data_IF_992840250103
#
_entry.id   IF_992840250103
#
_cell.length_a   1.000
_cell.length_b   1.000
_cell.length_c   1.000
_cell.angle_alpha   90.00
_cell.angle_beta   90.00
_cell.angle_gamma   90.00
#
_symmetry.space_group_name_H-M   'P 1'
#
loop_
_entity.id
_entity.type
_entity.pdbx_description
1 polymer ?
#
# COMPACT_ATOMS: atom_id res chain seq x y z
N UNK A 1 -21.23 -4.93 -23.33
CA UNK A 1 -21.29 -4.51 -21.44
C UNK A 1 -19.56 -4.10 -21.73
N UNK A 2 -19.05 -2.68 -21.25
CA UNK A 2 -17.91 -2.36 -21.81
C UNK A 2 -16.90 -3.16 -20.65
N UNK A 3 -15.90 -3.80 -20.84
CA UNK A 3 -15.29 -4.10 -19.39
C UNK A 3 -14.75 -3.46 -18.69
N UNK A 4 -15.13 -2.77 -17.47
CA UNK A 4 -14.18 -2.20 -16.52
C UNK A 4 -13.27 -2.87 -16.26
N UNK A 5 -12.30 -2.06 -16.37
CA UNK A 5 -10.54 -1.83 -16.26
C UNK A 5 -10.57 -2.32 -15.10
N UNK A 6 -10.33 -3.31 -14.28
CA UNK A 6 -9.61 -3.40 -12.82
C UNK A 6 -8.13 -2.56 -12.80
N UNK A 7 -8.44 -1.65 -11.39
CA UNK A 7 -7.57 -0.43 -10.71
C UNK A 7 -6.39 -1.59 -10.52
N UNK A 8 -5.15 -1.81 -10.78
CA UNK A 8 -4.48 -2.12 -10.22
C UNK A 8 -2.85 -1.56 -9.79
N UNK A 9 -2.70 -1.81 -8.70
CA UNK A 9 -1.11 -0.97 -8.40
C UNK A 9 -0.49 -1.45 -9.49
N UNK A 10 0.94 -0.54 -9.65
CA UNK A 10 1.88 -0.64 -11.23
C UNK A 10 1.35 -0.12 -12.24
N UNK A 11 -0.12 0.00 -12.34
CA UNK A 11 -0.40 0.68 -13.86
C UNK A 11 -0.51 1.91 -13.86
N UNK A 12 0.45 2.45 -14.92
CA UNK A 12 0.75 3.84 -15.79
C UNK A 12 -0.55 4.39 -16.74
N UNK A 13 -1.27 5.65 -16.10
CA UNK A 13 -2.20 6.08 -17.12
C UNK A 13 -1.70 7.24 -17.74
N UNK A 14 -2.49 7.65 -18.73
CA UNK A 14 -1.62 7.91 -19.65
C UNK A 14 -2.83 9.15 -20.25
N UNK A 15 -2.38 10.16 -19.89
CA UNK A 15 -3.82 11.55 -20.41
C UNK A 15 -3.73 11.43 -21.84
N UNK A 16 -4.90 11.85 -22.85
CA UNK A 16 -4.68 11.89 -24.21
C UNK A 16 -4.13 13.34 -24.89
N UNK A 17 -4.72 14.00 -23.81
CA UNK A 17 -3.94 15.47 -23.85
C UNK A 17 -2.77 15.97 -23.30
N UNK A 18 -1.68 16.11 -23.58
CA UNK A 18 -0.44 16.54 -22.95
C UNK A 18 -0.37 17.67 -22.14
N UNK A 19 -1.62 18.71 -21.43
CA UNK A 19 -1.62 19.48 -20.55
C UNK A 19 -1.36 18.48 -19.45
N UNK A 20 -1.65 17.46 -19.40
CA UNK A 20 -1.88 16.72 -17.82
C UNK A 20 -0.36 15.73 -17.95
N UNK A 21 -0.39 15.21 -16.96
CA UNK A 21 0.92 14.46 -16.81
C UNK A 21 0.48 12.57 -16.34
N UNK A 22 1.20 12.18 -17.06
CA UNK A 22 0.75 10.68 -16.63
C UNK A 22 0.80 10.19 -15.44
N UNK A 23 -0.33 9.13 -14.70
CA UNK A 23 -0.43 8.61 -13.62
C UNK A 23 0.21 7.18 -12.90
N UNK A 24 0.64 7.01 -12.12
CA UNK A 24 1.21 5.79 -11.50
C UNK A 24 0.71 5.04 -10.48
N UNK A 25 -0.33 4.52 -10.27
CA UNK A 25 -1.25 3.89 -9.33
C UNK A 25 0.16 2.72 -8.27
N UNK A 26 0.24 3.58 -7.16
CA UNK A 26 1.65 3.29 -5.89
C UNK A 26 0.66 1.99 -5.48
N UNK A 27 -0.24 2.13 -4.81
CA UNK A 27 -1.28 1.36 -4.32
C UNK A 27 -2.66 1.75 -4.01
N UNK A 28 -3.33 0.35 -3.42
CA UNK A 28 -5.12 0.23 -3.27
C UNK A 28 -5.43 0.15 -1.93
N UNK A 29 -6.24 1.38 -1.01
CA UNK A 29 -5.83 1.70 0.61
C UNK A 29 -7.50 1.23 0.14
N UNK A 30 -8.31 0.11 1.01
CA UNK A 30 -9.85 0.68 1.23
C UNK A 30 -10.68 0.81 0.18
N UNK A 31 -10.81 2.57 0.25
CA UNK A 31 -11.23 3.11 -0.36
C UNK A 31 -10.96 4.17 -1.51
N UNK A 32 -9.58 4.69 -1.33
CA UNK A 32 -8.84 5.60 -1.68
C UNK A 32 -7.55 4.50 -2.66
N UNK A 33 -7.31 5.57 -3.87
CA UNK A 33 -5.93 5.29 -4.64
C UNK A 33 -4.77 6.16 -3.94
N UNK A 34 -3.41 5.12 -4.01
CA UNK A 34 -2.51 6.07 -4.09
C UNK A 34 -2.04 6.20 -5.10
N UNK A 35 -1.25 7.46 -5.90
CA UNK A 35 -0.33 7.39 -6.84
C UNK A 35 0.72 8.65 -7.13
N UNK A 36 1.50 8.70 -8.24
CA UNK A 36 2.09 9.62 -8.36
C UNK A 36 2.25 9.76 -9.46
N UNK A 37 2.36 11.20 -9.95
CA UNK A 37 2.35 11.49 -11.08
C UNK A 37 3.38 12.27 -11.52
N UNK A 38 4.05 11.41 -12.81
CA UNK A 38 5.56 10.95 -13.20
C UNK A 38 6.30 12.36 -13.46
N UNK A 39 5.66 13.60 -13.42
CA UNK A 39 6.42 15.11 -13.67
C UNK A 39 6.83 14.77 -11.77
N UNK A 40 6.75 14.71 -11.07
CA UNK A 40 7.14 14.93 -10.00
C UNK A 40 7.61 13.20 -9.05
N UNK A 41 8.41 12.80 -9.33
CA UNK A 41 8.53 11.49 -8.74
C UNK A 41 8.53 11.31 -7.11
N UNK A 42 8.63 12.22 -6.43
CA UNK A 42 8.98 12.69 -4.94
C UNK A 42 7.57 12.90 -4.54
N UNK A 43 6.63 13.00 -4.99
CA UNK A 43 5.51 13.24 -4.07
C UNK A 43 4.35 12.12 -4.58
N UNK A 44 3.32 11.16 -3.20
CA UNK A 44 2.92 10.77 -3.63
C UNK A 44 1.15 11.22 -3.00
N UNK A 45 0.36 10.94 -3.80
CA UNK A 45 -0.93 11.82 -3.24
C UNK A 45 -2.00 10.38 -3.37
N UNK A 46 -2.77 11.01 -2.78
CA UNK A 46 -4.29 10.36 -2.72
C UNK A 46 -5.74 10.70 -2.67
N UNK A 47 -6.32 9.88 -3.49
CA UNK A 47 -7.95 10.07 -4.04
C UNK A 47 -8.81 9.13 -3.60
N UNK A 48 -10.24 9.15 -3.54
CA UNK A 48 -10.84 8.21 -3.88
C UNK A 48 -11.14 7.60 -5.06
N UNK A 49 -11.26 6.18 -4.84
CA UNK A 49 -11.86 5.38 -6.57
C UNK A 49 -12.42 6.06 -7.35
N UNK A 50 -13.54 6.50 -6.78
CA UNK A 50 -14.68 7.41 -7.75
C UNK A 50 -14.06 8.47 -8.31
N UNK A 51 -13.54 9.22 -8.01
CA UNK A 51 -12.42 10.86 -8.53
C UNK A 51 -11.50 10.02 -9.05
N UNK A 52 -10.47 9.16 -8.97
CA UNK A 52 -9.88 8.81 -10.15
C UNK A 52 -10.47 8.40 -11.51
N UNK A 53 -11.21 7.70 -11.09
CA UNK A 53 -11.91 6.83 -12.29
C UNK A 53 -12.83 8.45 -13.41
N UNK A 54 -13.30 9.67 -12.04
CA UNK A 54 -13.78 10.64 -12.79
C UNK A 54 -12.45 11.58 -13.53
N UNK A 55 -11.22 11.22 -13.52
CA UNK A 55 -9.99 11.65 -14.03
C UNK A 55 -9.90 11.08 -15.62
N UNK A 56 -9.74 10.07 -15.23
CA UNK A 56 -9.04 8.63 -16.67
C UNK A 56 -10.44 9.74 -17.55
N UNK A 57 -12.14 9.61 -17.03
CA UNK A 57 -12.83 9.81 -18.47
C UNK A 57 -12.72 10.99 -18.51
N UNK A 58 -12.45 12.29 -17.52
CA UNK A 58 -12.45 13.24 -18.21
C UNK A 58 -11.36 14.00 -19.13
N UNK A 59 -10.08 13.23 -18.85
CA UNK A 59 -8.59 13.13 -19.83
C UNK A 59 -8.62 12.14 -20.95
N UNK A 60 -9.43 11.58 -20.39
CA UNK A 60 -9.70 10.31 -21.97
C UNK A 60 -8.41 9.08 -21.60
N UNK A 61 -7.93 9.16 -20.65
CA UNK A 61 -6.78 8.42 -19.98
C UNK A 61 -6.55 7.08 -20.59
N UNK A 62 -5.49 6.28 -20.55
CA UNK A 62 -5.47 4.93 -21.55
C UNK A 62 -4.25 4.28 -20.12
N UNK A 63 -4.10 3.05 -20.21
CA UNK A 63 -3.48 2.57 -19.44
C UNK A 63 -2.37 2.04 -20.49
N UNK A 64 -1.00 2.95 -20.29
CA UNK A 64 -0.02 2.69 -21.43
C UNK A 64 0.65 2.05 -20.96
N UNK A 65 1.17 1.07 -19.62
CA UNK A 65 2.26 0.69 -19.24
C UNK A 65 1.86 -0.13 -17.54
N UNK A 66 2.44 -1.25 -17.29
CA UNK A 66 1.78 -1.75 -16.13
C UNK A 66 3.80 -2.06 -15.58
N UNK A 67 4.34 -1.14 -14.27
CA UNK A 67 5.02 -1.34 -13.76
C UNK A 67 5.26 -2.69 -12.71
N UNK A 68 5.58 -4.23 -12.45
CA UNK A 68 5.34 -5.10 -11.91
C UNK A 68 6.70 -4.97 -11.36
N UNK A 69 7.83 -4.26 -11.45
CA UNK A 69 9.16 -4.09 -10.49
C UNK A 69 8.95 -3.83 -9.33
N UNK A 70 8.06 -2.70 -8.81
CA UNK A 70 7.37 -2.47 -7.95
C UNK A 70 6.58 -3.63 -6.61
N UNK A 71 6.72 -4.04 -6.03
CA UNK A 71 5.99 -4.84 -4.82
C UNK A 71 4.99 -3.75 -4.07
N UNK A 72 3.49 -3.55 -3.94
CA UNK A 72 2.90 -2.57 -3.34
C UNK A 72 2.93 -2.02 -2.09
N UNK A 73 3.27 -0.76 -1.59
CA UNK A 73 3.66 -0.71 -0.20
C UNK A 73 2.62 -1.58 0.93
N UNK A 74 1.26 -1.67 0.91
CA UNK A 74 0.57 -2.45 1.60
C UNK A 74 0.60 -4.03 1.32
N UNK A 75 1.13 -4.79 0.26
CA UNK A 75 1.61 -5.81 0.10
C UNK A 75 2.98 -6.08 0.57
N UNK A 76 3.96 -5.48 0.52
CA UNK A 76 5.42 -5.67 0.99
C UNK A 76 5.22 -5.50 2.82
N UNK A 77 4.28 -4.85 2.96
CA UNK A 77 4.03 -4.96 4.58
C UNK A 77 3.07 -5.69 4.96
N UNK A 78 2.73 -6.53 4.28
CA UNK A 78 1.74 -7.56 4.89
C UNK A 78 2.72 -9.16 4.45
N UNK A 79 3.52 -8.94 3.63
CA UNK A 79 4.52 -9.64 3.34
C UNK A 79 6.00 -10.00 4.31
N UNK A 80 6.09 -8.85 5.21
CA UNK A 80 6.71 -8.59 6.17
C UNK A 80 6.18 -9.34 7.50
N UNK A 81 5.35 -9.43 7.91
CA UNK A 81 4.15 -9.68 9.15
C UNK A 81 3.99 -11.27 8.80
N UNK A 82 3.90 -11.77 7.25
CA UNK A 82 4.33 -12.94 6.95
C UNK A 82 5.73 -14.11 7.50
N UNK A 83 6.41 -13.16 6.53
CA UNK A 83 7.83 -13.96 7.18
C UNK A 83 8.20 -13.64 8.73
N UNK A 84 7.86 -12.97 9.58
CA UNK A 84 8.03 -12.89 10.81
C UNK A 84 7.17 -14.17 11.67
N UNK A 85 5.80 -14.31 11.55
CA UNK A 85 5.34 -15.01 11.67
C UNK A 85 5.46 -16.69 11.73
N UNK A 86 6.33 -16.43 10.43
CA UNK A 86 6.81 -18.13 10.05
C UNK A 86 8.04 -18.04 10.99
N UNK A 87 9.16 -16.75 10.33
CA UNK A 87 10.21 -17.43 11.43
C UNK A 87 10.18 -17.05 13.08
N UNK A 88 9.67 -17.09 13.81
CA UNK A 88 8.86 -17.54 14.84
C UNK A 88 8.14 -18.96 15.07
N UNK A 89 7.79 -19.83 13.83
CA UNK A 89 6.95 -20.97 13.89
C UNK A 89 5.46 -20.66 14.18
N UNK A 90 4.97 -19.44 14.21
CA UNK A 90 3.90 -19.43 14.53
C UNK A 90 2.53 -19.87 13.40
N UNK A 91 1.34 -20.21 14.02
CA UNK A 91 0.52 -20.47 13.21
C UNK A 91 -0.73 -19.17 12.66
N UNK A 92 -1.59 -19.62 12.13
CA UNK A 92 -2.51 -17.89 12.07
C UNK A 92 -2.91 -17.98 12.59
N UNK A 93 -3.38 -18.88 13.77
CA UNK A 93 -4.60 -19.44 15.11
C UNK A 93 -3.95 -18.55 15.78
N UNK A 94 -2.65 -18.93 15.99
CA UNK A 94 -1.31 -18.50 17.17
C UNK A 94 -1.42 -17.19 17.34
N UNK A 95 -0.95 -16.41 16.05
CA UNK A 95 -0.85 -15.19 15.97
C UNK A 95 -2.20 -14.65 16.39
N UNK A 96 -3.00 -14.77 16.14
CA UNK A 96 -5.26 -14.34 16.13
C UNK A 96 -5.23 -14.63 17.25
N UNK A 97 -4.89 -15.61 17.98
CA UNK A 97 -5.10 -15.45 19.53
C UNK A 97 -4.12 -13.95 20.10
N UNK A 98 -3.41 -14.26 20.20
CA UNK A 98 -1.89 -13.15 20.45
C UNK A 98 -2.75 -11.66 20.17
N UNK A 99 -3.17 -11.57 18.99
CA UNK A 99 -3.72 -10.27 18.20
C UNK A 99 -5.08 -9.73 18.61
N UNK A 100 -6.13 -10.83 19.63
CA UNK A 100 -7.18 -10.78 19.70
C UNK A 100 -8.33 -10.38 18.68
N UNK A 101 -7.79 -11.25 17.35
CA UNK A 101 -8.31 -11.25 16.15
C UNK A 101 -8.93 -12.34 15.31
N UNK A 102 -10.06 -12.41 14.73
CA UNK A 102 -10.09 -13.62 13.80
C UNK A 102 -9.03 -14.27 13.31
N UNK A 103 -8.85 -15.41 13.16
CA UNK A 103 -8.09 -16.07 12.05
C UNK A 103 -7.98 -15.76 10.63
N UNK A 104 -9.22 -15.33 10.07
CA UNK A 104 -9.28 -15.09 8.76
C UNK A 104 -8.97 -13.36 8.43
N UNK A 105 -8.82 -12.84 9.83
CA UNK A 105 -8.37 -11.63 9.98
C UNK A 105 -6.88 -11.59 9.00
N UNK A 106 -5.99 -12.23 10.39
CA UNK A 106 -4.78 -12.59 10.03
C UNK A 106 -4.47 -12.32 8.49
N UNK A 107 -5.35 -13.33 8.70
CA UNK A 107 -5.20 -14.41 6.42
C UNK A 107 -5.48 -12.96 5.81
N UNK A 108 -6.54 -12.01 5.74
CA UNK A 108 -6.73 -10.86 5.30
C UNK A 108 -5.35 -9.24 5.48
N UNK A 109 -5.01 -9.73 6.23
CA UNK A 109 -3.79 -9.03 6.74
C UNK A 109 -2.45 -9.29 6.06
N UNK A 110 -2.30 -10.95 6.09
CA UNK A 110 -0.73 -11.26 5.33
C UNK A 110 -0.86 -11.02 3.81
N UNK A 111 -2.03 -11.16 3.45
CA UNK A 111 -2.44 -10.66 1.93
C UNK A 111 -2.37 -8.96 1.69
N UNK A 112 -3.12 -8.22 2.49
CA UNK A 112 -2.73 -6.83 2.19
C UNK A 112 -4.07 -6.22 2.03
N UNK A 113 -5.13 -7.37 1.65
CA UNK A 113 -6.35 -7.07 1.35
C UNK A 113 -7.09 -6.29 2.08
N UNK A 114 -7.08 -5.53 3.48
CA UNK A 114 -7.66 -5.08 4.06
C UNK A 114 -6.77 -3.38 4.23
N UNK A 115 -5.76 -3.32 4.40
CA UNK A 115 -4.97 -2.22 4.51
C UNK A 115 -5.08 -1.92 5.89
N UNK A 116 -5.80 -2.55 7.06
CA UNK A 116 -6.05 -2.40 8.69
C UNK A 116 -4.55 -2.70 9.51
N UNK A 117 -3.61 -3.64 8.02
CA UNK A 117 -2.51 -4.21 9.31
C UNK A 117 -1.54 -2.43 9.90
N UNK A 118 -1.45 -1.64 9.37
CA UNK A 118 -1.62 -0.67 10.29
C UNK A 118 -1.87 -0.34 11.91
N UNK A 119 -3.19 -0.49 12.03
CA UNK A 119 -3.56 -0.28 13.21
C UNK A 119 -3.14 -1.65 14.29
N UNK A 120 -2.39 -3.02 13.59
CA UNK A 120 -1.89 -3.94 15.05
C UNK A 120 -0.57 -3.93 15.10
N UNK A 121 0.25 -2.68 14.01
CA UNK A 121 1.50 -2.60 14.33
C UNK A 121 2.00 -2.41 15.40
N UNK A 122 1.79 -1.61 16.60
CA UNK A 122 2.47 -1.57 17.58
C UNK A 122 2.15 -3.16 18.41
N UNK A 123 0.93 -4.00 18.11
CA UNK A 123 1.47 -5.29 19.15
C UNK A 123 1.73 -6.84 18.14
N UNK A 124 2.00 -6.18 17.22
CA UNK A 124 2.55 -6.91 16.09
C UNK A 124 4.61 -6.76 16.31
N UNK A 125 4.90 -5.25 16.87
CA UNK A 125 6.08 -5.29 17.32
C UNK A 125 6.51 -6.15 18.56
N UNK A 126 5.54 -5.51 19.88
CA UNK A 126 5.29 -6.29 21.07
C UNK A 126 5.61 -7.80 20.26
N UNK A 127 4.53 -8.43 20.17
CA UNK A 127 4.54 -10.06 19.66
C UNK A 127 5.95 -10.64 19.12
N UNK A 128 6.58 -9.69 18.54
CA UNK A 128 7.68 -10.13 17.62
C UNK A 128 9.25 -9.56 18.02
N UNK A 129 9.16 -8.87 18.67
CA UNK A 129 10.15 -8.07 19.75
C UNK A 129 10.94 -7.04 18.67
N UNK A 130 10.10 -7.08 17.56
CA UNK A 130 10.30 -5.75 16.28
C UNK A 130 10.52 -4.49 16.38
N UNK A 131 11.10 -3.37 16.27
CA UNK A 131 10.70 -2.42 15.97
C UNK A 131 9.36 -1.61 15.04
N UNK A 132 9.26 -0.74 15.44
CA UNK A 132 7.68 -0.20 14.36
C UNK A 132 8.39 -0.11 12.81
N UNK A 133 9.61 0.58 13.20
CA UNK A 133 10.92 1.34 11.65
C UNK A 133 10.65 0.04 10.98
N UNK A 134 11.04 -1.28 11.71
CA UNK A 134 11.26 -2.24 11.12
C UNK A 134 9.69 -2.58 9.53
N UNK A 135 9.05 -2.41 10.08
CA UNK A 135 7.59 -2.30 9.13
C UNK A 135 7.72 -1.36 8.02
N UNK A 136 8.01 0.04 8.63
CA UNK A 136 7.90 1.09 7.62
C UNK A 136 9.53 1.63 6.56
N UNK A 137 10.17 0.70 6.98
CA UNK A 137 11.50 0.26 6.02
C UNK A 137 11.04 -0.16 4.84
N UNK A 138 11.20 0.84 3.89
CA UNK A 138 10.68 0.96 2.32
C UNK A 138 8.86 1.42 2.33
N UNK A 139 8.56 2.01 2.97
CA UNK A 139 7.36 2.36 3.10
C UNK A 139 7.14 3.97 3.05
N UNK A 140 8.63 4.23 3.65
CA UNK A 140 8.91 5.94 3.79
C UNK A 140 9.19 6.31 2.27
N UNK A 141 8.83 7.60 1.36
CA UNK A 141 8.78 8.33 0.69
C UNK A 141 9.28 10.00 1.17
N UNK A 142 8.42 9.89 2.50
CA UNK A 142 8.44 10.94 3.06
C UNK A 142 9.79 11.36 4.15
N UNK A 143 10.37 11.99 3.84
CA UNK A 143 11.68 12.59 5.42
C UNK A 143 10.96 12.48 6.69
N UNK A 144 11.30 11.51 7.52
CA UNK A 144 11.13 11.84 8.60
C UNK A 144 11.75 12.55 9.44
N UNK A 145 11.25 14.42 9.56
CA UNK A 145 12.06 14.94 10.18
C UNK A 145 12.40 14.19 11.90
N UNK A 146 13.37 14.06 11.85
CA UNK A 146 14.35 13.90 13.07
C UNK A 146 14.44 15.10 14.22
N UNK A 147 13.21 15.27 14.50
CA UNK A 147 13.59 16.15 16.01
C UNK A 147 14.27 15.76 16.42
N UNK A 148 16.05 15.77 16.56
CA UNK A 148 16.42 15.61 17.50
C UNK A 148 16.68 17.08 18.69
N UNK A 149 16.06 16.36 19.62
CA UNK A 149 15.96 17.18 20.99
C UNK A 149 17.22 16.81 22.00
N UNK A 150 18.13 17.71 21.32
CA UNK A 150 19.48 17.79 22.03
C UNK A 150 18.98 18.34 23.25
N UNK A 151 19.48 17.51 24.48
CA UNK A 151 19.51 17.74 25.96
C UNK A 151 21.23 18.18 26.23
#
# INVERSE_FOLDING_TARGET
MPHRTLLTPGQIWTPKNQQEFPIKIVDLVKSSIEFQVLNNKLDIKRCAHSLFRKWIKSTQASLTEIDETRVPPTLALAQKLFALRKSAKMSQLALSEALNISRSAVAALETGRTGDLQKYLPKISEIFDVPINFFLDGLSTKPVKRVIIIR
#
